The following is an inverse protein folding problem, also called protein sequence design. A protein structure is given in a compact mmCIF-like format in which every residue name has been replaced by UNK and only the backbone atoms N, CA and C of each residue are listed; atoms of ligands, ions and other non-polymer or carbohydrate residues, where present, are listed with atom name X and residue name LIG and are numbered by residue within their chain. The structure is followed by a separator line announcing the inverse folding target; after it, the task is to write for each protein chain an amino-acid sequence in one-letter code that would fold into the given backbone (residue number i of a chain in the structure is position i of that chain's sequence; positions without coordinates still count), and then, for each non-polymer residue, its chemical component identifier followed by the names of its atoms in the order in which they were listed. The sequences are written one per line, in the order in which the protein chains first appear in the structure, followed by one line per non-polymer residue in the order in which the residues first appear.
data_IF_819687030334
#
_entry.id   IF_819687030334
#
_cell.length_a   1.000
_cell.length_b   1.000
_cell.length_c   1.000
_cell.angle_alpha   90.00
_cell.angle_beta   90.00
_cell.angle_gamma   90.00
#
_symmetry.space_group_name_H-M   'P 1'
#
loop_
_entity.id
_entity.type
_entity.pdbx_description
1 polymer ?
#
# COMPACT_ATOMS: atom_id res chain seq x y z
N UNK A 1 11.46 -62.46 -0.73
CA UNK A 1 10.44 -61.23 -0.29
C UNK A 1 11.39 -60.16 -0.29
N UNK A 2 9.90 -58.97 -1.34
CA UNK A 2 10.46 -58.13 -2.01
C UNK A 2 11.22 -56.78 -1.22
N UNK A 3 11.78 -55.93 -1.71
CA UNK A 3 12.42 -54.63 -1.22
C UNK A 3 12.22 -53.83 -2.88
N UNK A 4 11.55 -53.05 -2.52
CA UNK A 4 11.18 -52.13 -3.48
C UNK A 4 11.82 -51.15 -4.76
N UNK A 5 12.20 -51.19 -5.52
CA UNK A 5 12.89 -50.28 -6.09
C UNK A 5 11.79 -48.69 -5.97
N UNK A 6 12.68 -47.80 -5.42
CA UNK A 6 12.20 -46.24 -5.46
C UNK A 6 14.04 -45.87 -6.27
N UNK A 7 13.52 -45.38 -7.57
CA UNK A 7 14.77 -44.42 -8.15
C UNK A 7 14.48 -42.88 -7.46
N UNK A 8 15.44 -42.37 -6.99
CA UNK A 8 15.35 -40.90 -6.86
C UNK A 8 15.38 -40.64 -7.67
N UNK A 9 14.90 -39.14 -8.67
CA UNK A 9 14.86 -38.74 -9.69
C UNK A 9 16.51 -37.60 -9.63
N UNK A 10 17.14 -38.39 -10.58
CA UNK A 10 18.20 -37.66 -11.44
C UNK A 10 17.92 -36.06 -11.06
N UNK A 11 18.41 -35.36 -10.79
CA UNK A 11 18.42 -33.54 -10.96
C UNK A 11 19.35 -33.73 -12.18
N UNK A 12 18.10 -33.16 -13.81
CA UNK A 12 18.68 -32.76 -14.72
C UNK A 12 19.28 -31.14 -14.40
N UNK A 13 20.87 -31.49 -14.81
CA UNK A 13 21.28 -30.56 -15.38
C UNK A 13 20.79 -29.03 -15.84
N UNK A 14 21.22 -27.95 -15.44
CA UNK A 14 20.43 -26.73 -16.44
C UNK A 14 20.53 -26.54 -17.57
N UNK A 15 19.70 -26.53 -18.19
CA UNK A 15 19.65 -26.37 -19.57
C UNK A 15 20.35 -25.31 -19.77
N UNK A 16 21.66 -25.39 -20.85
CA UNK A 16 22.19 -24.08 -21.78
C UNK A 16 21.49 -23.28 -21.66
N UNK A 17 21.36 -21.66 -21.23
CA UNK A 17 21.03 -20.71 -21.37
C UNK A 17 20.56 -20.18 -22.64
N UNK A 18 19.95 -20.52 -23.89
CA UNK A 18 20.08 -19.97 -25.55
C UNK A 18 20.34 -18.23 -25.36
N UNK A 19 21.57 -17.32 -25.70
CA UNK A 19 22.21 -16.53 -26.14
C UNK A 19 21.15 -15.58 -26.37
N UNK A 20 20.25 -14.59 -26.08
CA UNK A 20 19.36 -13.67 -26.59
C UNK A 20 20.46 -12.85 -27.94
N UNK A 21 18.94 -12.79 -28.83
CA UNK A 21 19.50 -12.35 -30.44
C UNK A 21 20.10 -10.70 -29.88
N UNK A 22 20.78 -10.01 -29.99
CA UNK A 22 21.31 -9.23 -30.54
C UNK A 22 20.57 -8.55 -31.43
N UNK A 23 19.45 -7.16 -30.49
CA UNK A 23 19.37 -6.29 -31.58
C UNK A 23 20.18 -5.46 -32.11
N UNK A 24 19.93 -5.34 -33.69
CA UNK A 24 20.76 -4.11 -34.52
C UNK A 24 20.31 -2.89 -34.10
N UNK A 25 21.12 -1.95 -33.46
CA UNK A 25 21.03 -0.51 -33.12
C UNK A 25 20.66 -0.31 -34.21
N UNK A 26 18.99 0.54 -35.01
CA UNK A 26 19.14 1.19 -36.26
C UNK A 26 19.77 2.69 -36.22
N UNK A 27 20.50 3.10 -36.98
CA UNK A 27 20.81 3.90 -37.52
C UNK A 27 20.29 5.47 -37.65
N UNK A 28 19.97 6.55 -36.41
CA UNK A 28 19.14 7.67 -36.30
C UNK A 28 19.24 8.73 -37.96
N UNK A 29 19.25 8.31 -39.27
CA UNK A 29 18.95 9.42 -40.02
C UNK A 29 18.21 8.78 -40.76
N UNK A 30 17.15 10.31 -40.91
CA UNK A 30 16.04 10.38 -41.34
C UNK A 30 14.47 9.99 -40.86
N UNK A 31 14.55 10.83 -40.00
CA UNK A 31 12.65 11.36 -39.67
C UNK A 31 12.51 12.60 -39.80
N UNK A 32 12.09 12.63 -41.71
CA UNK A 32 11.35 14.21 -41.74
C UNK A 32 10.40 14.92 -41.02
N UNK A 33 11.07 15.93 -40.40
CA UNK A 33 9.97 16.79 -39.65
C UNK A 33 8.34 16.72 -40.04
N UNK A 34 7.71 15.85 -40.56
CA UNK A 34 6.04 16.63 -40.09
C UNK A 34 6.38 17.86 -38.68
N UNK A 35 6.33 18.85 -39.48
CA UNK A 35 5.47 20.02 -38.38
C UNK A 35 4.03 19.79 -37.88
N UNK A 36 3.78 19.27 -37.07
CA UNK A 36 2.12 19.36 -36.78
C UNK A 36 2.35 20.78 -36.42
N UNK A 37 1.48 21.51 -36.56
CA UNK A 37 0.60 22.80 -36.02
C UNK A 37 -0.30 22.37 -35.23
N UNK A 38 0.44 22.16 -33.81
CA UNK A 38 -0.55 22.31 -32.91
C UNK A 38 -1.20 23.63 -32.30
N UNK A 39 -2.36 24.15 -32.81
CA UNK A 39 -2.81 25.31 -32.59
C UNK A 39 -3.14 25.69 -30.83
N UNK A 40 -2.66 26.16 -30.27
CA UNK A 40 -2.69 26.24 -28.63
C UNK A 40 -3.91 26.92 -28.71
N UNK A 41 -4.88 26.91 -28.33
CA UNK A 41 -6.29 27.06 -28.15
C UNK A 41 -6.30 26.88 -26.38
N UNK A 42 -5.32 27.92 -25.87
CA UNK A 42 -5.37 28.19 -24.35
C UNK A 42 -6.64 29.12 -24.24
N UNK A 43 -7.84 28.76 -24.05
CA UNK A 43 -8.96 29.40 -23.24
C UNK A 43 -8.67 29.36 -22.05
N UNK A 44 -8.22 30.58 -21.70
CA UNK A 44 -8.54 30.55 -19.81
C UNK A 44 -9.74 31.16 -19.82
N UNK A 45 -10.46 30.22 -19.27
CA UNK A 45 -11.45 30.81 -18.57
C UNK A 45 -11.12 30.54 -16.90
N UNK A 46 -11.59 30.91 -16.07
CA UNK A 46 -11.46 30.84 -14.59
C UNK A 46 -12.40 29.49 -14.48
N UNK A 47 -11.55 27.99 -14.54
CA UNK A 47 -12.01 27.08 -14.15
C UNK A 47 -12.36 27.57 -12.80
N UNK A 48 -13.88 26.77 -12.49
CA UNK A 48 -14.47 26.41 -11.15
C UNK A 48 -13.46 25.41 -10.64
N UNK A 49 -13.00 25.51 -9.56
CA UNK A 49 -12.28 24.62 -8.86
C UNK A 49 -13.91 23.33 -8.76
N UNK A 50 -13.66 22.07 -9.28
CA UNK A 50 -14.61 21.48 -9.21
C UNK A 50 -14.31 20.99 -7.36
N UNK A 51 -15.60 21.07 -6.30
CA UNK A 51 -15.51 20.32 -5.24
C UNK A 51 -15.72 18.51 -5.69
N UNK A 52 -15.99 18.13 -4.62
CA UNK A 52 -15.72 16.75 -4.19
C UNK A 52 -17.13 16.32 -4.78
N UNK A 53 -18.67 17.19 -4.33
CA UNK A 53 -20.13 17.42 -4.50
C UNK A 53 -20.24 17.00 -5.99
N UNK A 54 -19.27 17.77 -6.77
CA UNK A 54 -19.88 18.11 -8.13
C UNK A 54 -19.61 16.90 -8.82
N UNK A 55 -19.03 15.81 -8.86
CA UNK A 55 -18.03 14.61 -9.64
C UNK A 55 -19.52 13.47 -9.73
N UNK A 56 -19.35 13.62 -10.22
CA UNK A 56 -20.58 12.17 -11.31
C UNK A 56 -20.10 11.22 -11.79
N UNK A 57 -20.63 10.29 -11.76
CA UNK A 57 -20.31 9.09 -12.81
C UNK A 57 -18.93 8.45 -13.12
N UNK A 58 -18.26 8.40 -14.09
CA UNK A 58 -16.60 8.05 -14.44
C UNK A 58 -15.76 8.89 -13.33
N UNK A 59 -15.89 10.13 -13.41
CA UNK A 59 -14.79 10.61 -12.41
C UNK A 59 -14.87 10.78 -11.30
N UNK A 60 -16.64 10.37 -10.69
CA UNK A 60 -16.67 9.95 -9.10
C UNK A 60 -15.66 8.57 -8.93
N UNK A 61 -16.18 7.46 -9.91
CA UNK A 61 -15.62 6.53 -9.50
C UNK A 61 -13.52 6.26 -9.30
N UNK A 62 -12.81 6.96 -10.29
CA UNK A 62 -11.47 7.69 -10.62
C UNK A 62 -11.45 8.35 -9.42
N UNK A 63 -12.41 9.17 -9.19
CA UNK A 63 -11.43 10.20 -7.72
C UNK A 63 -11.67 9.04 -5.97
N UNK A 64 -12.59 8.33 -5.99
CA UNK A 64 -12.69 7.54 -5.06
C UNK A 64 -11.66 6.65 -4.94
N UNK A 65 -11.63 5.88 -6.29
CA UNK A 65 -9.96 4.87 -6.49
C UNK A 65 -8.84 5.81 -5.88
N UNK A 66 -8.81 6.77 -5.97
CA UNK A 66 -7.36 7.51 -6.10
C UNK A 66 -7.41 7.54 -4.77
N UNK A 67 -8.45 8.42 -3.93
CA UNK A 67 -8.80 8.11 -2.15
C UNK A 67 -8.65 7.29 -1.49
N UNK A 68 -8.83 5.90 -2.04
CA UNK A 68 -8.74 4.55 -1.42
C UNK A 68 -7.14 4.51 -1.49
N UNK A 69 -6.53 4.54 -2.52
CA UNK A 69 -5.39 4.02 -2.52
C UNK A 69 -4.68 4.93 -1.48
N UNK A 70 -4.48 6.25 -1.74
CA UNK A 70 -4.11 7.40 -0.82
C UNK A 70 -4.06 7.10 0.40
N UNK A 71 -5.83 6.37 1.02
CA UNK A 71 -5.62 6.65 1.93
C UNK A 71 -5.30 5.59 2.63
N UNK A 72 -4.62 4.04 1.64
CA UNK A 72 -4.05 3.08 2.32
C UNK A 72 -2.65 3.25 2.31
N UNK A 73 -2.46 4.30 1.72
CA UNK A 73 -0.85 4.67 1.78
C UNK A 73 -1.06 5.23 3.29
N UNK A 74 -1.66 5.97 3.62
CA UNK A 74 -1.19 6.63 4.57
C UNK A 74 -1.54 5.28 5.63
N UNK A 75 -2.65 4.79 5.93
CA UNK A 75 -2.49 3.82 6.64
C UNK A 75 -1.32 2.92 6.72
N UNK A 76 -0.70 2.30 5.42
CA UNK A 76 0.58 1.63 5.64
C UNK A 76 1.90 2.32 6.81
N UNK A 77 2.02 3.57 6.10
CA UNK A 77 3.06 4.60 6.74
C UNK A 77 2.32 4.90 8.56
N UNK A 78 0.97 5.15 9.06
CA UNK A 78 0.64 4.95 10.33
C UNK A 78 0.72 3.50 10.55
N UNK A 79 0.76 2.30 10.14
CA UNK A 79 1.14 1.11 10.78
C UNK A 79 2.79 0.85 10.73
N UNK A 80 3.45 1.54 10.16
CA UNK A 80 4.90 1.60 10.35
C UNK A 80 5.02 2.06 12.13
N UNK A 81 4.63 3.53 11.77
CA UNK A 81 5.36 4.13 12.94
C UNK A 81 4.47 3.44 14.56
N UNK A 82 3.14 2.62 14.18
CA UNK A 82 2.82 2.14 15.21
C UNK A 82 3.58 0.89 15.72
N UNK A 83 4.44 0.23 14.68
CA UNK A 83 5.14 -0.99 15.13
C UNK A 83 6.17 -0.07 15.65
N UNK A 84 6.97 0.58 15.12
CA UNK A 84 8.35 1.66 15.89
C UNK A 84 7.51 1.82 17.61
N UNK A 85 6.27 2.51 17.79
CA UNK A 85 6.04 3.22 19.64
C UNK A 85 5.99 1.75 20.28
N UNK A 86 5.09 0.63 19.61
CA UNK A 86 4.58 -0.35 20.39
C UNK A 86 5.87 -1.23 20.97
N UNK A 87 6.90 -1.43 20.14
CA UNK A 87 8.27 -1.97 20.48
C UNK A 87 9.36 -0.70 21.15
N UNK A 88 9.13 0.34 20.95
CA UNK A 88 9.71 1.48 22.06
C UNK A 88 8.86 1.30 23.84
N UNK A 89 7.68 1.80 23.43
CA UNK A 89 6.85 1.34 24.56
C UNK A 89 7.08 0.09 25.06
N UNK A 90 7.36 -1.08 24.81
CA UNK A 90 7.61 -2.07 25.64
C UNK A 90 8.38 -2.40 26.04
N UNK A 91 9.91 -1.84 25.46
CA UNK A 91 11.51 -1.94 25.56
C UNK A 91 11.14 -0.87 27.07
N UNK A 92 10.34 0.07 27.23
CA UNK A 92 10.21 1.23 28.26
C UNK A 92 9.80 0.19 29.18
N UNK A 93 8.40 -0.11 29.47
CA UNK A 93 8.18 -1.01 30.61
C UNK A 93 8.69 -2.34 30.99
N UNK A 94 9.67 -2.68 29.87
CA UNK A 94 10.98 -3.91 30.83
C UNK A 94 11.46 -2.97 31.80
N UNK A 95 12.06 -1.52 31.28
CA UNK A 95 13.32 -0.90 31.72
C UNK A 95 12.27 -0.07 33.03
N UNK A 96 11.27 0.08 33.63
CA UNK A 96 10.50 0.92 34.30
C UNK A 96 11.07 1.57 35.05
N UNK A 97 11.67 1.13 35.89
CA UNK A 97 12.50 1.66 37.64
C UNK A 97 13.58 2.63 37.04
N UNK A 98 14.28 2.60 36.06
CA UNK A 98 15.65 3.35 35.40
C UNK A 98 15.52 4.21 34.43
N UNK A 99 14.52 4.68 34.08
CA UNK A 99 14.04 5.45 32.95
C UNK A 99 14.04 6.75 33.17
N UNK A 100 15.39 7.32 32.24
CA UNK A 100 15.48 8.75 31.81
C UNK A 100 15.54 8.83 30.52
N UNK A 101 15.74 10.54 30.40
CA UNK A 101 15.80 10.70 28.73
C UNK A 101 17.01 10.38 27.95
N UNK A 102 17.50 9.71 28.79
CA UNK A 102 19.29 9.42 27.87
C UNK A 102 18.82 7.94 27.55
N UNK A 103 18.23 6.83 27.92
CA UNK A 103 17.96 6.09 28.45
C UNK A 103 16.76 5.68 27.17
N UNK A 104 15.82 6.79 26.88
CA UNK A 104 15.12 6.43 26.19
C UNK A 104 15.01 6.55 24.80
N UNK A 105 15.84 7.84 24.55
CA UNK A 105 16.84 8.43 23.03
C UNK A 105 17.76 7.12 23.01
N UNK A 106 18.44 6.24 23.76
CA UNK A 106 19.16 4.87 23.57
C UNK A 106 18.27 4.20 23.01
N UNK A 107 16.84 3.35 23.81
CA UNK A 107 15.69 2.38 23.51
C UNK A 107 15.37 2.86 22.04
N UNK A 108 14.94 3.86 21.94
CA UNK A 108 14.35 4.69 20.50
C UNK A 108 15.20 4.11 18.94
N UNK A 109 16.89 4.40 19.12
CA UNK A 109 17.85 4.76 18.28
C UNK A 109 18.04 3.19 18.06
N UNK A 110 17.96 2.10 19.21
CA UNK A 110 18.19 0.90 18.95
C UNK A 110 16.88 0.41 18.60
N UNK A 111 15.64 0.68 18.56
CA UNK A 111 14.14 0.08 17.47
C UNK A 111 14.47 0.62 16.41
N UNK A 112 14.71 2.05 16.01
CA UNK A 112 15.09 2.54 14.81
C UNK A 112 16.20 1.62 13.86
N UNK A 113 17.23 1.32 14.34
CA UNK A 113 18.15 0.14 13.81
C UNK A 113 17.93 -1.11 13.44
N UNK A 114 16.70 -1.59 14.55
CA UNK A 114 15.85 -2.81 14.36
C UNK A 114 15.11 -2.81 12.93
N UNK A 115 14.34 -1.79 13.28
CA UNK A 115 13.42 -1.71 11.74
C UNK A 115 13.95 -1.48 10.56
N UNK A 116 15.30 -0.50 10.69
CA UNK A 116 16.06 -0.16 9.52
C UNK A 116 16.32 -1.61 8.51
N UNK A 117 17.32 -2.58 9.76
CA UNK A 117 17.72 -4.02 9.00
C UNK A 117 16.67 -4.75 8.75
N UNK A 118 15.67 -4.80 9.49
CA UNK A 118 14.48 -5.15 8.91
C UNK A 118 13.74 -5.11 7.56
N UNK A 119 14.06 -3.91 7.16
CA UNK A 119 14.02 -2.82 5.82
C UNK A 119 12.14 -2.51 6.12
N UNK A 120 11.72 -2.48 6.92
CA UNK A 120 9.88 -2.10 6.92
C UNK A 120 9.78 -1.17 6.29
N UNK A 121 10.56 0.16 5.84
CA UNK A 121 9.86 1.15 5.06
C UNK A 121 10.28 0.54 3.73
N UNK A 122 10.05 -0.44 3.27
CA UNK A 122 10.27 -0.89 2.07
C UNK A 122 9.79 -2.36 1.80
N UNK A 123 8.98 -2.99 3.07
CA UNK A 123 7.96 -3.88 3.13
C UNK A 123 6.79 -3.53 2.38
N UNK A 124 6.24 -4.45 1.54
CA UNK A 124 4.95 -4.53 1.22
C UNK A 124 4.12 -4.16 1.86
N UNK A 125 2.54 -4.11 1.64
CA UNK A 125 1.99 -3.89 2.74
C UNK A 125 1.12 -5.67 3.55
N UNK A 126 1.23 -6.17 2.94
CA UNK A 126 1.24 -7.63 3.48
C UNK A 126 2.25 -8.03 4.18
N UNK A 127 3.56 -7.79 3.97
CA UNK A 127 5.05 -8.03 4.94
C UNK A 127 4.40 -7.08 6.24
N UNK A 128 4.22 -5.71 6.19
CA UNK A 128 4.05 -5.24 6.93
C UNK A 128 2.87 -5.79 7.84
N UNK A 129 1.93 -6.07 7.62
CA UNK A 129 0.41 -7.09 8.11
C UNK A 129 1.00 -8.09 8.79
N UNK A 130 2.13 -8.78 8.45
CA UNK A 130 2.80 -10.23 8.98
C UNK A 130 3.77 -9.49 10.05
N UNK A 131 4.58 -8.64 10.30
CA UNK A 131 5.57 -8.16 11.09
C UNK A 131 4.41 -7.38 12.21
N UNK A 132 3.92 -7.12 11.61
CA UNK A 132 3.25 -6.42 13.45
C UNK A 132 2.17 -7.33 13.73
N UNK A 133 1.82 -8.64 13.47
CA UNK A 133 1.64 -10.08 14.04
C UNK A 133 2.42 -10.98 14.79
N UNK A 134 3.65 -10.86 13.73
CA UNK A 134 5.04 -11.48 14.65
C UNK A 134 5.32 -10.17 15.76
N UNK A 135 5.02 -9.36 15.81
CA UNK A 135 5.23 -8.06 16.74
C UNK A 135 4.34 -8.16 18.04
N UNK A 136 3.45 -8.86 17.88
CA UNK A 136 1.35 -8.74 18.70
C UNK A 136 1.55 -7.07 19.21
N UNK A 137 1.85 -6.45 18.06
CA UNK A 137 1.60 -4.77 17.81
C UNK A 137 -0.10 -4.47 18.20
N UNK A 138 -1.15 -5.36 17.05
CA UNK A 138 -2.62 -5.70 16.83
C UNK A 138 -3.29 -6.41 17.36
N UNK A 139 -4.50 -6.78 17.83
CA UNK A 139 -4.86 -7.64 18.25
C UNK A 139 -5.66 -8.34 16.38
N UNK A 140 -6.27 -9.78 17.07
CA UNK A 140 -6.10 -10.46 15.94
C UNK A 140 -7.48 -10.19 14.64
N UNK A 141 -8.41 -9.40 15.56
CA UNK A 141 -9.35 -8.87 14.82
C UNK A 141 -9.06 -7.46 14.09
N UNK A 142 -8.05 -6.69 14.32
CA UNK A 142 -7.55 -5.32 13.62
C UNK A 142 -6.66 -6.25 12.26
N UNK A 143 -6.03 -7.31 12.79
CA UNK A 143 -5.00 -7.90 11.41
C UNK A 143 -6.20 -8.62 10.71
N UNK A 144 -7.08 -9.08 10.85
CA UNK A 144 -8.16 -9.84 9.83
C UNK A 144 -8.76 -8.56 8.98
N UNK A 145 -9.37 -7.39 9.50
CA UNK A 145 -9.40 -6.73 8.97
C UNK A 145 -8.54 -5.96 7.72
N UNK A 146 -7.00 -5.58 8.20
CA UNK A 146 -5.91 -5.70 7.85
C UNK A 146 -5.93 -6.47 6.32
N UNK A 147 -5.69 -7.61 6.70
CA UNK A 147 -5.96 -8.43 5.44
C UNK A 147 -6.94 -8.71 4.09
N UNK A 148 -8.19 -7.99 4.96
CA UNK A 148 -9.53 -8.19 3.99
C UNK A 148 -9.20 -7.20 3.34
N UNK A 149 -8.82 -6.15 3.86
CA UNK A 149 -8.43 -4.74 2.88
C UNK A 149 -7.06 -4.79 1.88
N UNK A 150 -6.28 -5.31 2.46
CA UNK A 150 -5.22 -5.97 1.16
C UNK A 150 -5.50 -6.48 0.05
N UNK A 151 -6.70 -7.87 0.40
CA UNK A 151 -7.26 -8.16 -0.63
C UNK A 151 -8.45 -7.46 -1.76
N UNK A 152 -9.29 -6.37 -0.97
CA UNK A 152 -9.89 -5.78 -1.98
C UNK A 152 -9.04 -4.57 -2.21
N UNK A 153 -7.75 -3.98 -1.56
CA UNK A 153 -7.02 -3.37 -2.51
C UNK A 153 -6.41 -3.75 -3.63
N UNK A 154 -6.03 -5.03 -3.73
CA UNK A 154 -5.55 -5.66 -5.25
C UNK A 154 -6.67 -5.65 -6.00
N UNK A 155 -7.88 -6.27 -5.56
CA UNK A 155 -8.86 -6.46 -6.55
C UNK A 155 -8.97 -5.25 -7.01
N UNK A 156 -9.16 -4.05 -6.31
CA UNK A 156 -9.52 -2.56 -6.75
C UNK A 156 -8.01 -2.05 -7.82
N UNK A 157 -7.16 -2.35 -7.69
CA UNK A 157 -5.48 -2.46 -8.22
C UNK A 157 -5.58 -2.97 -9.65
N UNK A 158 -6.02 -4.70 -9.70
CA UNK A 158 -5.40 -5.22 -10.70
C UNK A 158 -6.92 -5.84 -11.64
N UNK A 159 -8.35 -5.95 -10.93
CA UNK A 159 -9.08 -6.44 -11.61
C UNK A 159 -10.41 -5.95 -11.33
N UNK A 160 -10.52 -4.56 -11.04
CA UNK A 160 -11.74 -3.59 -10.84
C UNK A 160 -12.17 -3.24 -12.31
N UNK A 161 -10.95 -2.35 -13.09
CA UNK A 161 -11.81 -2.29 -14.26
C UNK A 161 -12.12 -3.48 -15.40
N UNK A 162 -10.91 -4.44 -15.38
CA UNK A 162 -11.15 -5.87 -16.07
C UNK A 162 -12.89 -6.85 -15.87
N UNK A 163 -12.85 -6.63 -15.00
CA UNK A 163 -14.72 -7.14 -13.94
C UNK A 163 -15.40 -6.47 -14.46
N UNK A 164 -15.57 -4.95 -14.05
CA UNK A 164 -16.28 -4.40 -14.67
C UNK A 164 -16.77 -3.43 -16.13
N UNK A 165 -17.37 -4.17 -16.64
CA UNK A 165 -17.54 -3.58 -18.06
C UNK A 165 -18.21 -1.47 -18.03
N UNK A 166 -17.09 -1.92 -17.53
CA UNK A 166 -16.86 -0.07 -17.75
C UNK A 166 -17.86 0.68 -19.38
N UNK A 167 -16.70 0.19 -20.20
CA UNK A 167 -16.90 0.76 -21.68
C UNK A 167 -18.37 0.18 -22.37
N UNK A 168 -19.29 -0.41 -21.71
CA UNK A 168 -20.29 -1.04 -22.39
C UNK A 168 -21.54 -0.25 -20.85
N UNK A 169 -21.65 0.47 -20.13
CA UNK A 169 -21.93 0.40 -19.65
C UNK A 169 -21.85 2.13 -18.65
N UNK A 170 -20.95 2.95 -20.00
CA UNK A 170 -20.64 4.60 -19.37
C UNK A 170 -21.74 5.10 -19.55
N UNK A 171 -22.66 5.22 -19.91
CA UNK A 171 -23.96 5.59 -19.68
C UNK A 171 -25.15 5.07 -18.94
N UNK A 172 -25.05 4.21 -18.64
CA UNK A 172 -25.55 3.32 -17.41
C UNK A 172 -25.58 4.27 -15.98
N UNK A 173 -26.34 5.41 -15.59
CA UNK A 173 -26.10 6.11 -14.43
C UNK A 173 -26.23 5.04 -13.44
N UNK A 174 -27.69 4.23 -13.14
CA UNK A 174 -27.12 3.24 -12.05
C UNK A 174 -26.13 2.49 -11.88
N UNK A 175 -25.74 1.84 -12.57
CA UNK A 175 -24.75 1.18 -12.81
C UNK A 175 -23.65 1.69 -11.93
N UNK A 176 -23.19 3.17 -12.57
CA UNK A 176 -22.12 3.84 -12.36
C UNK A 176 -22.26 4.63 -11.09
N UNK A 177 -23.44 4.89 -10.67
CA UNK A 177 -24.28 5.18 -8.56
C UNK A 177 -23.94 4.01 -8.17
N UNK A 178 -24.22 2.81 -8.39
CA UNK A 178 -23.65 1.57 -7.91
C UNK A 178 -22.36 1.27 -7.40
N UNK A 179 -21.75 1.54 -8.43
CA UNK A 179 -19.92 1.33 -8.74
C UNK A 179 -19.40 2.48 -7.10
N UNK A 180 -19.89 3.84 -7.49
CA UNK A 180 -19.69 4.99 -6.40
C UNK A 180 -19.94 4.66 -5.36
N UNK A 181 -20.93 4.17 -4.84
CA UNK A 181 -21.11 3.75 -3.29
C UNK A 181 -20.56 2.92 -3.29
N UNK A 182 -20.31 1.83 -3.30
CA UNK A 182 -19.42 0.58 -3.33
C UNK A 182 -18.46 1.23 -2.78
N UNK A 183 -17.57 1.68 -4.04
CA UNK A 183 -16.06 2.50 -3.51
C UNK A 183 -16.09 3.49 -2.28
N UNK A 184 -17.15 4.22 -2.16
CA UNK A 184 -17.80 5.22 -1.04
C UNK A 184 -17.50 4.12 0.42
N UNK A 185 -18.23 2.98 -0.05
CA UNK A 185 -18.09 2.22 1.28
C UNK A 185 -16.56 1.31 1.37
N UNK A 186 -15.71 1.15 0.56
CA UNK A 186 -14.40 0.84 0.93
C UNK A 186 -13.91 2.17 1.48
N UNK A 187 -13.88 3.55 0.88
CA UNK A 187 -13.10 4.62 1.09
C UNK A 187 -13.39 4.87 3.15
N UNK A 188 -14.75 4.85 3.78
CA UNK A 188 -15.17 4.85 4.67
C UNK A 188 -14.42 3.46 5.78
N UNK A 189 -14.25 2.75 5.08
CA UNK A 189 -13.91 1.18 5.75
C UNK A 189 -12.37 1.57 6.27
N UNK A 190 -11.56 2.17 5.10
CA UNK A 190 -10.03 2.31 4.83
C UNK A 190 -10.04 3.69 6.34
N UNK A 191 -10.65 4.66 5.98
CA UNK A 191 -10.79 5.75 6.70
C UNK A 191 -11.02 5.72 8.20
N UNK A 192 -12.41 5.19 8.85
CA UNK A 192 -12.16 4.28 9.76
C UNK A 192 -11.31 3.50 10.83
N UNK A 193 -10.70 2.64 10.00
CA UNK A 193 -9.43 1.84 10.03
C UNK A 193 -8.14 2.27 10.64
N UNK A 194 -7.86 3.50 10.09
CA UNK A 194 -7.12 4.49 9.86
C UNK A 194 -7.14 5.38 10.77
N UNK A 195 -8.14 6.14 11.24
CA UNK A 195 -8.58 6.24 12.24
C UNK A 195 -8.44 5.46 14.00
N UNK A 196 -8.72 4.70 13.59
CA UNK A 196 -8.48 3.51 14.78
C UNK A 196 -7.14 3.58 15.22
N UNK A 197 -6.02 3.81 14.61
CA UNK A 197 -4.55 3.31 14.08
C UNK A 197 -4.04 4.92 14.57
N UNK A 198 -4.28 5.50 14.17
CA UNK A 198 -3.68 6.92 14.33
C UNK A 198 -4.00 6.93 15.89
N UNK A 199 -5.63 6.89 16.62
CA UNK A 199 -5.79 6.86 17.67
C UNK A 199 -4.62 6.30 18.50
N UNK A 200 -4.34 4.96 18.68
CA UNK A 200 -3.49 3.62 19.39
C UNK A 200 -2.16 4.69 19.56
N UNK A 201 -1.59 4.99 18.04
CA UNK A 201 -0.52 5.79 17.51
C UNK A 201 -0.18 6.60 18.68
N UNK A 202 -1.39 7.87 18.40
CA UNK A 202 -1.43 8.72 19.84
C UNK A 202 -1.18 8.83 21.20
N UNK A 203 -2.11 7.60 21.46
CA UNK A 203 -1.84 6.98 23.01
C UNK A 203 -0.66 6.52 23.45
N UNK A 204 0.54 5.69 22.02
CA UNK A 204 1.55 5.35 22.79
C UNK A 204 3.02 6.52 22.62
N UNK A 205 2.68 7.50 22.11
CA UNK A 205 3.37 9.00 21.73
C UNK A 205 3.37 9.53 22.98
N UNK A 206 1.88 9.76 23.64
CA UNK A 206 1.61 10.25 24.69
C UNK A 206 2.34 9.81 25.98
N UNK A 207 2.17 8.11 26.01
CA UNK A 207 2.60 7.33 27.32
C UNK A 207 4.15 7.42 27.08
N UNK A 208 4.84 7.80 25.77
CA UNK A 208 6.49 7.92 25.68
C UNK A 208 6.90 9.34 26.43
N UNK A 209 6.22 10.40 25.67
CA UNK A 209 6.38 11.40 26.28
C UNK A 209 6.26 11.62 28.01
N UNK A 210 5.43 11.46 28.53
CA UNK A 210 4.88 11.34 29.63
C UNK A 210 5.91 11.18 30.62
N UNK A 211 7.47 10.22 29.73
CA UNK A 211 8.29 9.98 30.83
C UNK A 211 9.73 11.29 30.77
N UNK A 212 9.17 12.40 31.34
CA UNK A 212 10.50 13.21 32.07
C UNK A 212 11.56 13.00 32.83
#
# INVERSE_FOLDING_TARGET
MNKSNRKFPQVKEPSKRKKAKKYKRVNPKTRSERKVEVKHLILNKPEKKLTEDDLTGMMKIRYLLGKIFETVQYLEYNLSLLLRYSMIYREMKKNSTSLNEIKIKSISSRVDKQLKDAKVDFQTFGNLISTLSENNVLEKKDLDELEDLLQTRNTLAHQYFKKNKFEEQENNKAFLDGQSNYLLHIQNRVKNLNDRICSQLNFLALQIAKIK
#
